data_IF_597040875823
#
_entry.id   IF_597040875823
#
_cell.length_a   1.000
_cell.length_b   1.000
_cell.length_c   1.000
_cell.angle_alpha   90.00
_cell.angle_beta   90.00
_cell.angle_gamma   90.00
#
_symmetry.space_group_name_H-M   'P 1'
#
loop_
_entity.id
_entity.type
_entity.pdbx_description
1 polymer ?
#
# COMPACT_ATOMS: atom_id res chain seq x y z
N UNK A 1 16.39 -6.46 38.69
CA UNK A 1 15.89 -6.25 36.90
C UNK A 1 15.21 -7.56 36.89
N UNK A 2 13.59 -7.52 37.05
CA UNK A 2 13.08 -8.81 36.17
C UNK A 2 13.64 -9.05 34.72
N UNK A 3 14.51 -9.97 34.27
CA UNK A 3 14.60 -10.88 32.69
C UNK A 3 13.28 -10.52 32.24
N UNK A 4 12.90 -9.99 30.98
CA UNK A 4 11.62 -10.41 30.04
C UNK A 4 11.64 -11.59 29.79
N UNK A 5 10.86 -12.74 30.09
CA UNK A 5 10.52 -14.11 30.07
C UNK A 5 10.50 -14.34 28.36
N UNK A 6 10.36 -13.07 27.77
CA UNK A 6 10.55 -12.69 26.04
C UNK A 6 11.53 -11.69 25.49
N UNK A 7 12.27 -12.46 24.42
CA UNK A 7 13.71 -11.69 23.56
C UNK A 7 12.63 -10.33 23.14
N UNK A 8 11.14 -10.09 22.95
CA UNK A 8 10.73 -9.23 21.99
C UNK A 8 9.25 -8.95 22.33
N UNK A 9 8.85 -8.02 22.09
CA UNK A 9 7.52 -7.43 22.49
C UNK A 9 6.87 -6.55 21.05
N UNK A 10 5.67 -7.30 20.86
CA UNK A 10 4.93 -6.62 19.17
C UNK A 10 3.75 -5.92 19.92
N UNK A 11 3.55 -4.72 19.71
CA UNK A 11 2.56 -3.49 20.05
C UNK A 11 1.60 -3.66 19.02
N UNK A 12 -0.05 -4.53 18.78
CA UNK A 12 -0.58 -4.47 17.70
C UNK A 12 -0.20 -5.90 17.04
N UNK A 13 -1.96 -6.65 16.99
CA UNK A 13 -2.61 -7.88 16.93
C UNK A 13 -3.23 -7.67 15.10
N UNK A 14 -2.62 -6.84 14.71
CA UNK A 14 -3.27 -6.43 13.18
C UNK A 14 -2.19 -7.45 12.18
N UNK A 15 -2.85 -7.80 10.88
CA UNK A 15 -2.00 -8.80 9.99
C UNK A 15 0.21 -8.28 10.01
N UNK A 16 0.46 -6.92 10.00
CA UNK A 16 1.50 -7.00 10.34
C UNK A 16 2.51 -7.59 11.72
N UNK A 17 1.77 -6.95 12.95
CA UNK A 17 2.26 -7.76 14.13
C UNK A 17 2.04 -9.04 14.19
N UNK A 18 1.05 -9.74 13.25
CA UNK A 18 1.07 -11.23 12.98
C UNK A 18 1.89 -12.15 12.64
N UNK A 19 1.89 -11.23 11.38
CA UNK A 19 2.90 -12.37 10.37
C UNK A 19 4.33 -11.98 11.03
N UNK A 20 5.00 -10.64 11.25
CA UNK A 20 6.04 -10.48 12.36
C UNK A 20 6.41 -11.65 13.46
N UNK A 21 5.59 -11.90 14.48
CA UNK A 21 5.46 -12.48 15.81
C UNK A 21 5.78 -13.84 14.76
N UNK A 22 5.12 -14.45 14.23
CA UNK A 22 4.92 -15.77 13.96
C UNK A 22 6.29 -16.51 12.78
N UNK A 23 6.79 -15.19 12.08
CA UNK A 23 8.02 -15.63 11.38
C UNK A 23 9.13 -15.65 12.75
N UNK A 24 9.04 -14.87 13.17
CA UNK A 24 10.34 -14.38 14.12
C UNK A 24 10.28 -15.67 15.74
N UNK A 25 9.62 -16.09 15.44
CA UNK A 25 8.42 -17.27 16.57
C UNK A 25 9.08 -18.66 15.78
N UNK A 26 9.17 -18.74 14.63
CA UNK A 26 9.40 -19.72 13.80
C UNK A 26 11.30 -19.64 13.29
N UNK A 27 11.65 -19.00 13.70
CA UNK A 27 13.32 -18.58 13.91
C UNK A 27 13.46 -18.61 15.44
N UNK A 28 12.86 -19.05 16.25
CA UNK A 28 13.33 -19.41 17.85
C UNK A 28 13.14 -18.32 18.88
N UNK A 29 12.77 -16.93 18.30
CA UNK A 29 12.52 -15.89 19.37
C UNK A 29 11.22 -16.30 20.10
N UNK A 30 11.29 -16.09 21.52
CA UNK A 30 10.39 -15.78 22.15
C UNK A 30 9.95 -14.52 22.32
N UNK A 31 8.53 -14.55 21.64
CA UNK A 31 7.63 -13.22 21.47
C UNK A 31 6.35 -13.12 22.07
N UNK A 32 6.28 -11.98 22.47
CA UNK A 32 5.04 -11.61 23.18
C UNK A 32 4.39 -10.15 22.45
N UNK A 33 3.22 -10.75 21.98
CA UNK A 33 2.23 -10.07 20.92
C UNK A 33 1.00 -9.43 22.02
N UNK A 34 1.10 -8.22 22.14
CA UNK A 34 -0.04 -7.11 22.82
C UNK A 34 -1.10 -6.66 22.09
N UNK A 35 -2.01 -6.75 22.41
CA UNK A 35 -3.33 -6.42 21.33
C UNK A 35 -4.36 -5.35 22.48
N UNK A 36 -5.15 -4.32 22.23
CA UNK A 36 -5.80 -3.97 23.03
C UNK A 36 -7.01 -4.53 22.98
N UNK A 37 -7.68 -4.81 21.65
CA UNK A 37 -8.87 -5.15 21.95
C UNK A 37 -8.73 -7.02 21.26
N UNK A 38 -9.28 -7.49 19.65
CA UNK A 38 -8.96 -8.65 19.18
C UNK A 38 -8.22 -8.51 18.11
N UNK A 39 -7.64 -9.77 18.59
CA UNK A 39 -6.28 -10.38 17.78
C UNK A 39 -6.55 -10.45 16.12
N UNK A 40 -6.49 -9.90 15.12
CA UNK A 40 -6.80 -9.74 13.70
C UNK A 40 -7.44 -8.96 13.26
N UNK A 41 -8.47 -8.08 14.00
CA UNK A 41 -9.70 -7.22 13.60
C UNK A 41 -8.95 -5.82 13.72
N UNK A 42 -7.66 -5.59 13.20
CA UNK A 42 -7.30 -4.52 12.64
C UNK A 42 -7.69 -4.51 11.29
N UNK A 43 -7.02 -3.06 10.83
CA UNK A 43 -7.42 -1.87 9.16
C UNK A 43 -7.10 -3.40 8.30
N UNK A 44 -6.62 -4.16 8.25
CA UNK A 44 -6.88 -5.17 7.12
C UNK A 44 -8.01 -6.21 7.41
N UNK A 45 -8.45 -6.30 8.41
CA UNK A 45 -10.03 -7.14 8.66
C UNK A 45 -10.81 -6.89 7.62
N UNK A 46 -11.57 -8.12 6.89
CA UNK A 46 -13.02 -7.80 6.08
C UNK A 46 -11.98 -6.90 4.08
N UNK A 47 -10.83 -6.63 4.53
CA UNK A 47 -10.33 -6.39 3.29
C UNK A 47 -10.77 -7.20 2.17
N UNK A 48 -10.40 -6.62 0.44
CA UNK A 48 -10.70 -7.62 -0.66
C UNK A 48 -9.64 -8.33 -0.77
N UNK A 49 -8.33 -8.72 -0.04
CA UNK A 49 -7.63 -9.44 -0.16
C UNK A 49 -6.74 -9.62 -1.10
N UNK A 50 -6.52 -8.33 -1.85
CA UNK A 50 -6.23 -8.38 -3.00
C UNK A 50 -4.49 -7.28 -2.80
N UNK A 51 -3.67 -8.54 -3.12
CA UNK A 51 -2.15 -8.04 -3.24
C UNK A 51 -1.62 -7.91 -4.50
N UNK A 52 -1.27 -6.69 -4.32
CA UNK A 52 -1.03 -5.66 -5.42
C UNK A 52 0.79 -5.07 -5.19
N UNK A 53 1.30 -6.06 -6.31
CA UNK A 53 2.78 -5.53 -6.24
C UNK A 53 2.75 -4.62 -7.26
N UNK A 54 2.13 -4.45 -7.90
CA UNK A 54 1.99 -3.42 -9.28
C UNK A 54 1.58 -1.69 -8.95
N UNK A 55 0.78 -1.31 -7.53
CA UNK A 55 1.54 -0.63 -6.76
C UNK A 55 2.94 0.57 -6.34
N UNK A 56 3.32 0.77 -7.69
CA UNK A 56 4.95 0.80 -7.38
C UNK A 56 5.31 2.52 -7.91
N UNK A 57 3.98 3.15 -8.58
CA UNK A 57 3.86 4.42 -8.81
C UNK A 57 3.42 5.40 -7.73
N UNK A 58 4.34 6.78 -7.26
CA UNK A 58 3.15 7.50 -6.59
C UNK A 58 1.52 7.78 -6.48
N UNK A 59 0.63 7.72 -6.22
CA UNK A 59 -0.51 8.05 -6.15
C UNK A 59 -0.42 9.13 -7.28
N UNK A 60 -0.10 10.41 -6.98
CA UNK A 60 -0.24 11.92 -7.37
C UNK A 60 1.19 11.97 -8.52
N UNK A 61 0.73 12.27 -9.42
CA UNK A 61 1.78 12.73 -10.59
C UNK A 61 1.47 13.92 -11.01
N UNK A 62 2.42 14.25 -12.14
CA UNK A 62 2.39 15.92 -12.76
C UNK A 62 0.95 15.95 -13.36
N UNK A 63 0.53 14.72 -14.09
CA UNK A 63 -0.36 14.70 -15.22
C UNK A 63 -2.16 14.89 -14.21
N UNK A 64 -2.02 14.84 -12.75
CA UNK A 64 -3.09 14.69 -12.28
C UNK A 64 -3.76 16.38 -12.15
N UNK A 65 -2.58 16.93 -12.11
CA UNK A 65 -2.59 19.07 -11.62
C UNK A 65 -3.93 19.43 -12.51
N UNK A 66 -3.36 19.04 -14.07
CA UNK A 66 -5.09 19.45 -15.08
C UNK A 66 -5.83 18.96 -14.64
N UNK A 67 -6.35 17.96 -14.09
CA UNK A 67 -7.68 17.35 -13.92
C UNK A 67 -7.77 18.04 -12.58
N UNK A 68 -7.63 18.45 -11.20
CA UNK A 68 -7.92 18.86 -9.98
C UNK A 68 -9.03 19.86 -10.24
N UNK A 69 -9.20 20.80 -11.06
CA UNK A 69 -10.00 21.81 -11.28
C UNK A 69 -11.43 21.04 -11.62
N UNK A 70 -11.59 19.94 -12.47
CA UNK A 70 -12.77 19.56 -13.01
C UNK A 70 -13.08 18.13 -11.65
N UNK A 71 -12.31 17.92 -11.12
CA UNK A 71 -12.51 16.84 -9.94
C UNK A 71 -13.28 18.04 -8.62
N UNK A 72 -12.31 18.96 -8.62
CA UNK A 72 -12.80 19.76 -7.39
C UNK A 72 -14.55 20.62 -7.39
N UNK A 73 -14.71 20.37 -9.08
CA UNK A 73 -16.16 21.26 -9.53
C UNK A 73 -16.82 20.04 -9.31
N UNK A 74 -16.83 18.92 -9.30
CA UNK A 74 -17.68 17.72 -9.85
C UNK A 74 -18.08 17.16 -8.42
N UNK A 75 -19.97 17.72 -7.59
CA UNK A 75 -20.08 17.31 -6.34
C UNK A 75 -20.05 15.36 -6.29
N UNK A 76 -19.93 15.01 -7.45
CA UNK A 76 -19.76 13.37 -6.95
C UNK A 76 -18.01 12.81 -7.22
N UNK A 77 -16.72 14.09 -7.55
CA UNK A 77 -16.05 13.48 -8.14
C UNK A 77 -15.23 12.96 -6.51
N UNK A 78 -13.56 12.40 -7.39
CA UNK A 78 -13.03 11.67 -6.04
C UNK A 78 -12.36 12.45 -5.18
N UNK A 79 -12.19 13.98 -5.39
CA UNK A 79 -11.59 15.28 -5.21
C UNK A 79 -12.77 15.88 -3.70
N UNK A 80 -12.20 16.03 -2.56
CA UNK A 80 -12.93 16.71 -2.40
C UNK A 80 -12.44 17.76 -0.78
N UNK A 81 -12.24 18.80 -1.15
CA UNK A 81 -11.64 19.64 -0.49
C UNK A 81 -12.57 20.29 1.09
N UNK A 82 -12.15 20.33 2.50
CA UNK A 82 -13.43 21.21 3.47
C UNK A 82 -11.97 22.44 3.38
N UNK A 83 -12.90 23.44 3.00
CA UNK A 83 -12.16 25.05 2.64
C UNK A 83 -11.68 25.74 4.00
N UNK A 84 -12.37 25.19 5.08
CA UNK A 84 -11.93 25.34 6.69
C UNK A 84 -10.83 24.92 6.70
N UNK A 85 -10.61 23.70 5.94
CA UNK A 85 -9.25 23.04 6.46
C UNK A 85 -7.85 23.42 5.56
N UNK A 86 -8.23 24.16 4.40
CA UNK A 86 -7.36 24.56 3.61
C UNK A 86 -6.14 25.11 4.34
N UNK A 87 -6.01 26.22 5.48
CA UNK A 87 -4.89 26.60 5.81
C UNK A 87 -3.88 25.86 6.35
N UNK A 88 -4.41 24.95 6.90
CA UNK A 88 -3.62 23.69 7.17
C UNK A 88 -3.25 22.32 6.62
N UNK A 89 -3.82 22.40 5.51
CA UNK A 89 -3.75 21.53 4.25
C UNK A 89 -1.86 21.85 3.68
N UNK A 90 -1.95 23.07 3.63
CA UNK A 90 -1.48 23.94 2.53
C UNK A 90 0.06 23.75 2.44
N UNK A 91 0.85 23.17 3.84
CA UNK A 91 2.21 23.41 3.90
C UNK A 91 2.36 21.63 3.19
N UNK A 92 1.58 20.68 3.39
CA UNK A 92 0.93 19.08 2.93
C UNK A 92 1.15 19.19 1.54
N UNK A 93 0.45 20.20 1.09
CA UNK A 93 0.37 20.58 -0.35
C UNK A 93 1.13 20.47 -1.52
N UNK A 94 2.14 22.03 -0.85
CA UNK A 94 3.48 22.36 -1.21
C UNK A 94 4.61 21.12 -1.07
N UNK A 95 4.26 20.46 -0.37
CA UNK A 95 5.07 19.10 -0.13
C UNK A 95 5.01 18.48 -1.36
N UNK A 96 3.66 17.99 -1.55
CA UNK A 96 3.24 17.08 -2.60
C UNK A 96 3.59 17.70 -3.66
N UNK A 97 3.39 18.81 -4.31
CA UNK A 97 3.48 19.61 -5.45
C UNK A 97 5.22 18.83 -5.57
N UNK A 98 6.02 19.68 -4.52
CA UNK A 98 7.57 19.46 -4.61
C UNK A 98 7.94 18.03 -5.29
N UNK A 99 7.15 17.13 -4.65
CA UNK A 99 7.33 15.42 -4.92
C UNK A 99 7.01 15.25 -6.55
N UNK A 100 5.67 15.78 -6.95
CA UNK A 100 5.43 15.87 -8.23
C UNK A 100 6.34 15.60 -9.65
N UNK A 101 7.64 16.29 -9.13
CA UNK A 101 8.53 16.83 -9.87
C UNK A 101 9.20 15.61 -10.58
N UNK A 102 9.83 15.65 -11.81
CA UNK A 102 10.47 14.01 -12.08
C UNK A 102 11.38 14.10 -11.45
N UNK A 103 12.66 14.34 -10.44
CA UNK A 103 13.78 13.54 -10.01
C UNK A 103 13.04 12.81 -8.57
N UNK A 104 11.70 14.06 -7.93
CA UNK A 104 11.26 13.32 -6.11
C UNK A 104 10.68 12.12 -7.02
N UNK A 105 10.23 12.12 -7.89
CA UNK A 105 8.64 11.06 -8.20
C UNK A 105 9.53 10.20 -8.67
N UNK A 106 10.68 9.94 -9.36
CA UNK A 106 11.71 9.32 -9.75
C UNK A 106 12.28 8.18 -8.46
N UNK A 107 12.36 9.27 -8.13
CA UNK A 107 13.22 8.43 -6.64
C UNK A 107 12.32 7.90 -5.42
N UNK A 108 10.74 8.00 -5.61
CA UNK A 108 10.28 7.69 -4.62
C UNK A 108 9.27 6.45 -5.63
N UNK A 109 9.20 6.15 -6.70
CA UNK A 109 9.27 5.23 -7.46
C UNK A 109 10.15 4.13 -7.32
N UNK A 110 11.41 4.44 -6.90
CA UNK A 110 11.91 3.75 -6.83
C UNK A 110 12.42 2.91 -5.46
N UNK A 111 12.07 3.69 -4.46
CA UNK A 111 11.95 3.69 -3.38
C UNK A 111 10.45 2.37 -3.18
N UNK A 112 9.71 2.30 -3.76
CA UNK A 112 8.53 1.85 -3.70
C UNK A 112 8.30 0.83 -4.39
N UNK A 113 9.67 0.31 -5.46
CA UNK A 113 9.95 -0.48 -6.09
C UNK A 113 11.07 -1.64 -5.63
N UNK A 114 11.63 -1.08 -4.52
CA UNK A 114 12.37 -1.89 -3.22
C UNK A 114 11.81 -2.38 -2.58
N UNK A 115 10.24 -1.92 -1.98
CA UNK A 115 9.81 -2.41 -1.09
C UNK A 115 8.69 -3.44 -1.56
N UNK A 116 8.42 -3.22 -3.00
CA UNK A 116 7.41 -3.98 -3.70
C UNK A 116 8.18 -5.33 -4.66
N UNK A 117 9.04 -4.94 -4.75
CA UNK A 117 9.77 -6.35 -6.05
C UNK A 117 9.38 -7.70 -5.42
N UNK A 118 9.47 -7.81 -4.24
CA UNK A 118 9.43 -9.34 -3.48
C UNK A 118 8.31 -9.30 -2.68
N UNK A 119 7.24 -8.39 -2.63
CA UNK A 119 6.08 -8.68 -1.96
C UNK A 119 5.53 -9.87 -2.53
N UNK A 120 5.26 -10.36 -3.50
CA UNK A 120 4.31 -12.00 -4.08
C UNK A 120 5.27 -12.66 -3.36
N UNK A 121 6.51 -12.95 -3.85
CA UNK A 121 7.16 -14.26 -3.57
C UNK A 121 7.27 -14.33 -2.06
N UNK A 122 7.38 -13.48 -0.97
CA UNK A 122 7.29 -13.59 0.10
C UNK A 122 6.11 -14.10 0.63
N UNK A 123 4.86 -13.64 0.07
CA UNK A 123 3.55 -13.79 0.34
C UNK A 123 3.39 -15.30 0.14
N UNK A 124 3.95 -15.71 -0.78
CA UNK A 124 3.95 -17.33 -1.58
C UNK A 124 4.43 -18.08 -0.56
N UNK A 125 6.10 -17.84 -0.03
CA UNK A 125 7.08 -18.54 0.68
C UNK A 125 6.36 -18.36 2.23
N UNK A 126 5.93 -17.32 2.63
CA UNK A 126 5.04 -17.22 3.60
C UNK A 126 4.01 -18.27 3.74
N UNK A 127 2.85 -18.27 2.77
CA UNK A 127 1.71 -19.29 2.86
C UNK A 127 2.37 -20.54 2.74
N UNK A 128 3.33 -20.87 1.82
CA UNK A 128 3.84 -22.21 1.86
C UNK A 128 4.26 -22.93 2.54
N UNK A 129 5.16 -21.97 3.96
CA UNK A 129 5.78 -22.42 4.76
C UNK A 129 4.35 -22.72 6.21
N UNK A 130 3.50 -21.92 5.92
CA UNK A 130 2.30 -22.07 7.31
C UNK A 130 1.24 -23.58 6.39
N UNK A 131 1.50 -23.80 5.30
CA UNK A 131 0.27 -24.09 5.22
C UNK A 131 -0.73 -24.01 4.30
N UNK A 132 -0.85 -22.47 3.70
CA UNK A 132 -1.55 -21.64 3.42
C UNK A 132 -1.90 -21.71 2.13
N UNK A 133 -1.23 -22.25 1.17
CA UNK A 133 -1.36 -22.35 -0.09
C UNK A 133 -2.33 -21.89 -1.02
N UNK A 134 -3.93 -22.64 -0.48
CA UNK A 134 -4.65 -22.78 -0.95
C UNK A 134 -5.70 -21.15 -0.75
N UNK A 135 -4.99 -20.26 -0.31
CA UNK A 135 -5.79 -18.70 0.45
C UNK A 135 -5.14 -17.55 -0.03
N UNK A 136 -4.38 -18.46 -1.25
CA UNK A 136 -3.67 -17.30 -2.20
C UNK A 136 -3.60 -17.76 -3.42
N UNK A 137 -4.36 -16.97 -4.49
CA UNK A 137 -4.22 -17.29 -5.89
C UNK A 137 -4.03 -16.32 -6.62
N UNK A 138 -3.01 -16.92 -7.49
CA UNK A 138 -2.02 -16.15 -8.24
C UNK A 138 -2.74 -15.80 -9.93
N UNK A 139 -3.68 -15.51 -9.89
CA UNK A 139 -4.76 -14.90 -10.88
C UNK A 139 -4.29 -13.95 -11.62
N UNK A 140 -3.73 -12.73 -11.32
CA UNK A 140 -3.32 -11.39 -12.24
C UNK A 140 -4.70 -10.35 -11.68
N UNK A 141 -4.40 -9.25 -11.85
CA UNK A 141 -5.99 -8.28 -11.83
C UNK A 141 -6.18 -8.03 -13.23
N UNK A 142 -7.22 -7.57 -13.78
CA UNK A 142 -7.99 -7.21 -14.84
C UNK A 142 -8.13 -5.56 -14.42
N UNK A 143 -7.46 -4.88 -15.61
CA UNK A 143 -7.49 -3.43 -15.35
C UNK A 143 -8.78 -3.23 -16.69
N UNK A 144 -9.71 -2.00 -15.68
CA UNK A 144 -11.05 -2.04 -17.17
C UNK A 144 -11.14 -0.06 -17.14
N UNK A 145 -11.38 -0.14 -18.61
CA UNK A 145 -12.06 1.37 -18.31
C UNK A 145 -13.26 1.20 -18.79
N UNK A 146 -14.34 2.47 -18.20
CA UNK A 146 -15.75 2.62 -18.75
C UNK A 146 -15.71 3.03 -20.29
N UNK A 147 -15.01 4.50 -20.30
CA UNK A 147 -15.29 4.95 -21.52
C UNK A 147 -13.73 4.61 -22.65
N UNK A 148 -13.70 4.61 -24.03
CA UNK A 148 -13.27 4.59 -25.11
C UNK A 148 -11.59 5.32 -25.24
N UNK A 149 -12.36 6.88 -24.88
CA UNK A 149 -11.32 8.03 -24.69
C UNK A 149 -10.39 7.40 -23.69
N UNK A 150 -10.92 6.86 -22.54
CA UNK A 150 -9.77 6.47 -20.98
C UNK A 150 -8.74 5.31 -21.59
N UNK A 151 -9.02 4.24 -23.07
CA UNK A 151 -8.04 3.39 -23.68
C UNK A 151 -6.78 3.95 -23.77
N UNK A 152 -6.43 4.90 -24.00
CA UNK A 152 -4.93 5.07 -24.55
C UNK A 152 -3.85 5.74 -23.23
N UNK A 153 -4.88 6.10 -22.10
CA UNK A 153 -4.45 6.31 -20.63
C UNK A 153 -4.13 5.39 -19.99
N UNK A 154 -5.07 3.83 -20.47
CA UNK A 154 -5.06 2.48 -19.98
C UNK A 154 -3.37 1.48 -20.30
N UNK A 155 -3.51 1.79 -21.51
CA UNK A 155 -2.52 1.11 -22.29
C UNK A 155 -1.04 2.14 -22.17
N UNK A 156 -0.76 3.55 -21.86
CA UNK A 156 0.29 4.12 -21.01
C UNK A 156 0.50 3.33 -19.48
N UNK A 157 -0.25 3.10 -18.96
CA UNK A 157 -0.19 2.85 -17.76
C UNK A 157 0.62 0.84 -17.75
N UNK A 158 -0.16 0.15 -18.63
CA UNK A 158 0.13 -0.71 -19.06
C UNK A 158 1.49 -1.11 -19.18
N UNK A 159 1.73 -0.02 -20.42
CA UNK A 159 3.27 -0.14 -20.71
C UNK A 159 4.51 0.49 -19.68
N UNK A 160 3.98 1.49 -18.88
CA UNK A 160 4.98 1.52 -17.33
C UNK A 160 5.03 0.32 -16.57
N UNK A 161 4.15 -0.32 -16.48
CA UNK A 161 4.19 -1.38 -15.73
C UNK A 161 4.98 -3.05 -16.16
N UNK A 162 5.39 -3.11 -17.62
CA UNK A 162 5.95 -3.58 -18.10
C UNK A 162 7.15 -3.41 -18.54
N UNK A 163 7.44 -2.12 -17.80
CA UNK A 163 9.14 -1.30 -18.07
C UNK A 163 9.92 -1.44 -16.48
N UNK A 164 9.26 -2.11 -15.84
CA UNK A 164 9.85 -2.53 -14.12
C UNK A 164 9.41 -4.15 -14.14
#
# INVERSE_FOLDING_TARGET
MTTSDFDLHIIGGGIIGLVTAVTLQARGAKVALLEANEVGQGASFGNAGHIAPEHVFPIADASMLRHIPAMLLNPTGPLRIDWRYLPRLTPWAIQLLMNMRPEPFARIHQALLSLNNNCLPAWLDFAHQWQLDDWIQVKGALLTVEKVSSLDSLKTHGKRLNDV
#
